data_IF_480671716634
#
_entry.id   IF_480671716634
#
_cell.length_a   1.000
_cell.length_b   1.000
_cell.length_c   1.000
_cell.angle_alpha   90.00
_cell.angle_beta   90.00
_cell.angle_gamma   90.00
#
_symmetry.space_group_name_H-M   'P 1'
#
loop_
_entity.id
_entity.type
_entity.pdbx_description
1 polymer ?
#
# COMPACT_ATOMS: atom_id res chain seq x y z
N UNK A 1 -38.02 11.06 11.02
CA UNK A 1 -38.01 12.07 11.41
C UNK A 1 -37.08 12.39 12.26
N UNK A 2 -36.39 13.36 12.45
CA UNK A 2 -35.68 14.28 13.21
C UNK A 2 -35.50 13.59 14.72
N UNK A 3 -34.79 13.59 15.30
CA UNK A 3 -34.83 13.67 17.11
C UNK A 3 -34.64 12.58 17.32
N UNK A 4 -33.77 12.41 18.65
CA UNK A 4 -33.17 13.56 19.35
C UNK A 4 -31.74 12.50 21.16
N UNK A 5 -30.84 12.98 20.88
CA UNK A 5 -29.43 12.25 21.67
C UNK A 5 -30.12 13.00 22.80
N UNK A 6 -30.89 11.06 23.17
CA UNK A 6 -31.29 11.71 24.94
C UNK A 6 -30.42 11.10 25.24
N UNK A 7 -29.74 11.56 26.80
CA UNK A 7 -29.10 10.72 27.68
C UNK A 7 -29.62 9.65 27.58
N UNK A 8 -29.75 8.57 27.52
CA UNK A 8 -30.13 7.28 28.06
C UNK A 8 -29.29 6.82 29.41
N UNK A 9 -30.06 6.64 30.87
CA UNK A 9 -29.29 6.36 32.04
C UNK A 9 -29.25 5.08 31.90
N UNK A 10 -28.27 3.96 31.15
CA UNK A 10 -28.21 2.77 31.41
C UNK A 10 -28.00 2.06 32.35
N UNK A 11 -29.04 1.85 33.26
CA UNK A 11 -29.07 0.93 34.25
C UNK A 11 -28.11 -0.39 33.84
N UNK A 12 -26.71 -0.67 34.29
CA UNK A 12 -26.29 -2.14 33.86
C UNK A 12 -26.77 -3.18 34.89
N UNK A 13 -27.22 -4.19 34.86
CA UNK A 13 -27.28 -5.17 35.49
C UNK A 13 -27.04 -6.86 35.15
N UNK A 14 -25.78 -7.30 35.61
CA UNK A 14 -24.90 -8.30 35.16
C UNK A 14 -25.30 -9.44 36.73
N UNK A 15 -26.36 -10.35 36.42
CA UNK A 15 -26.36 -11.46 37.39
C UNK A 15 -27.23 -11.41 38.13
N UNK A 16 -28.54 -10.40 37.82
CA UNK A 16 -29.23 -10.19 39.28
C UNK A 16 -29.07 -9.16 39.95
N UNK A 17 -27.59 -8.73 39.84
CA UNK A 17 -27.03 -7.21 40.87
C UNK A 17 -27.18 -5.92 39.71
N UNK A 18 -28.25 -4.84 40.35
CA UNK A 18 -27.90 -3.42 39.80
C UNK A 18 -26.45 -3.03 39.93
N UNK A 19 -25.74 -2.68 39.08
CA UNK A 19 -24.40 -1.64 39.74
C UNK A 19 -24.48 -0.55 39.65
N UNK A 20 -24.30 0.20 41.33
CA UNK A 20 -24.35 1.23 41.31
C UNK A 20 -23.42 2.58 40.60
N UNK A 21 -23.81 3.50 40.57
CA UNK A 21 -23.60 4.52 39.50
C UNK A 21 -22.18 4.66 39.46
N UNK A 22 -20.69 4.12 39.15
CA UNK A 22 -19.47 4.21 39.31
C UNK A 22 -18.59 5.40 38.61
N UNK A 23 -18.26 6.46 39.30
CA UNK A 23 -17.70 7.65 38.84
C UNK A 23 -16.66 7.34 37.67
N UNK A 24 -15.59 6.50 38.12
CA UNK A 24 -14.58 6.03 37.26
C UNK A 24 -15.23 4.24 36.90
N UNK A 25 -14.76 4.02 35.35
CA UNK A 25 -14.71 2.60 34.90
C UNK A 25 -13.73 2.28 34.06
N UNK A 26 -13.15 0.96 34.27
CA UNK A 26 -11.94 0.28 33.70
C UNK A 26 -12.24 -0.42 32.65
N UNK A 27 -11.91 -0.37 30.83
CA UNK A 27 -12.17 -1.00 30.34
C UNK A 27 -11.03 -1.27 28.86
N UNK A 28 -10.57 -2.19 28.69
CA UNK A 28 -9.47 -2.77 28.94
C UNK A 28 -8.50 -2.45 28.68
N UNK A 29 -8.07 -1.71 30.25
CA UNK A 29 -6.44 -1.31 30.08
C UNK A 29 -6.43 0.42 30.61
N UNK A 30 -7.86 1.07 30.14
CA UNK A 30 -7.82 2.45 29.97
C UNK A 30 -8.73 3.11 30.99
N UNK A 31 -8.88 4.18 31.63
CA UNK A 31 -9.68 4.63 33.08
C UNK A 31 -10.42 5.79 32.43
N UNK A 32 -11.44 5.73 31.98
CA UNK A 32 -12.53 6.68 31.67
C UNK A 32 -13.22 7.22 33.58
N UNK A 33 -13.39 8.91 33.60
CA UNK A 33 -13.77 9.56 34.50
C UNK A 33 -15.29 10.16 34.29
N UNK A 34 -16.19 9.81 34.94
CA UNK A 34 -17.89 10.62 34.46
C UNK A 34 -18.03 11.97 34.07
N UNK A 35 -16.61 12.50 33.77
CA UNK A 35 -16.72 13.70 33.10
C UNK A 35 -16.14 13.73 31.80
N UNK A 36 -15.69 13.00 31.30
CA UNK A 36 -15.66 12.06 29.85
C UNK A 36 -14.36 12.70 29.10
N UNK A 37 -13.15 13.19 30.31
CA UNK A 37 -11.86 13.80 30.64
C UNK A 37 -10.46 12.64 30.13
N UNK A 38 -9.79 12.00 29.18
CA UNK A 38 -8.67 11.10 29.61
C UNK A 38 -7.28 11.99 29.37
N UNK A 39 -7.03 12.55 30.79
CA UNK A 39 -5.90 13.46 30.97
C UNK A 39 -4.34 12.97 31.71
N UNK A 40 -4.71 11.65 32.68
CA UNK A 40 -3.62 11.75 33.42
C UNK A 40 -2.28 11.05 33.13
N UNK A 41 -2.74 10.00 32.30
CA UNK A 41 -1.43 8.39 31.84
C UNK A 41 -1.36 8.74 30.46
N UNK A 42 -1.34 9.97 29.54
CA UNK A 42 -0.63 10.66 28.51
C UNK A 42 0.62 11.36 28.86
N UNK A 43 0.23 12.31 30.10
CA UNK A 43 1.06 13.59 30.26
C UNK A 43 1.84 12.76 31.50
N UNK A 44 1.59 11.50 32.51
CA UNK A 44 2.93 10.67 32.84
C UNK A 44 3.70 10.26 31.91
N UNK A 45 3.52 9.58 31.15
CA UNK A 45 4.57 9.34 30.14
C UNK A 45 4.70 10.00 28.93
N UNK A 46 4.71 11.25 29.08
CA UNK A 46 5.05 12.33 28.06
C UNK A 46 5.84 12.81 29.27
N UNK A 47 6.01 13.04 30.33
CA UNK A 47 6.60 13.41 31.82
C UNK A 47 7.72 12.89 32.00
N UNK A 48 7.49 10.92 31.75
CA UNK A 48 8.67 10.11 32.21
C UNK A 48 9.66 10.22 31.09
N UNK A 49 9.30 10.41 29.52
CA UNK A 49 9.93 10.30 28.32
C UNK A 49 10.92 12.13 28.95
N UNK A 50 10.49 12.96 28.94
CA UNK A 50 11.07 14.10 29.13
C UNK A 50 12.08 14.27 30.25
N UNK A 51 11.77 13.55 31.57
CA UNK A 51 13.08 13.00 32.49
C UNK A 51 13.94 12.05 32.09
N UNK A 52 13.92 11.57 30.93
CA UNK A 52 15.20 10.42 30.51
C UNK A 52 15.88 11.29 29.44
N UNK A 53 15.08 12.35 28.47
CA UNK A 53 15.89 13.28 27.82
C UNK A 53 16.68 14.31 28.59
N UNK A 54 16.16 14.57 30.10
CA UNK A 54 16.87 15.65 31.04
C UNK A 54 18.22 15.26 31.40
N UNK A 55 18.05 13.49 31.36
CA UNK A 55 19.31 13.04 32.13
C UNK A 55 20.28 12.55 31.04
N UNK A 56 19.77 12.16 29.84
CA UNK A 56 20.75 12.04 29.09
C UNK A 56 21.25 13.39 28.17
N UNK A 57 20.88 15.02 28.35
CA UNK A 57 21.20 15.83 28.06
C UNK A 57 22.63 15.93 29.66
N UNK A 58 22.84 15.73 30.32
CA UNK A 58 23.36 15.82 31.75
C UNK A 58 24.60 15.03 31.36
N UNK A 59 24.66 13.97 30.54
CA UNK A 59 25.62 12.85 31.06
C UNK A 59 25.78 12.13 29.44
N UNK A 60 27.46 12.61 29.25
CA UNK A 60 28.12 12.66 27.44
C UNK A 60 28.04 13.85 26.80
N UNK A 61 28.98 14.23 26.43
CA UNK A 61 30.24 14.34 25.98
C UNK A 61 30.57 15.74 25.47
N UNK A 62 31.41 16.50 25.98
CA UNK A 62 31.85 17.83 25.55
C UNK A 62 32.67 17.20 24.32
N UNK A 63 32.74 18.64 23.16
CA UNK A 63 33.20 18.75 21.87
C UNK A 63 33.98 17.69 21.58
N UNK A 64 33.26 16.71 20.89
CA UNK A 64 34.01 15.71 19.80
C UNK A 64 33.12 15.34 18.50
N UNK A 65 32.72 15.39 17.46
CA UNK A 65 31.88 15.31 16.47
C UNK A 65 31.73 13.69 16.50
N UNK A 66 30.64 13.56 16.93
CA UNK A 66 30.18 11.90 16.92
C UNK A 66 30.10 11.57 15.43
N UNK A 67 31.01 9.91 15.23
CA UNK A 67 31.40 9.41 13.73
C UNK A 67 30.35 8.67 13.42
N UNK A 68 30.15 8.87 12.28
CA UNK A 68 28.93 8.16 11.17
C UNK A 68 28.21 7.00 12.25
N UNK A 69 29.66 6.13 11.98
CA UNK A 69 28.88 4.57 13.37
C UNK A 69 28.22 4.52 14.33
N UNK A 70 28.07 5.98 15.02
CA UNK A 70 27.53 6.17 16.39
C UNK A 70 26.16 7.13 16.01
N UNK A 71 26.16 8.03 14.87
CA UNK A 71 24.83 8.46 14.51
C UNK A 71 23.71 7.62 13.86
N UNK A 72 24.47 6.44 13.15
CA UNK A 72 23.67 5.25 12.54
C UNK A 72 23.06 4.22 14.30
N UNK A 73 23.86 4.21 14.94
CA UNK A 73 23.27 3.65 16.27
C UNK A 73 22.62 4.12 16.95
N UNK A 74 22.12 5.88 17.43
CA UNK A 74 21.50 6.39 17.58
C UNK A 74 19.76 5.95 16.77
N UNK A 75 19.85 6.67 15.85
CA UNK A 75 18.89 6.24 14.71
C UNK A 75 18.13 4.56 15.11
N UNK A 76 19.25 3.91 15.21
CA UNK A 76 18.58 2.02 15.50
C UNK A 76 17.41 1.78 17.06
N UNK A 77 17.34 3.37 17.53
CA UNK A 77 17.02 2.76 19.03
C UNK A 77 15.15 4.05 19.43
N UNK A 78 14.95 4.20 18.01
CA UNK A 78 13.59 5.18 18.19
C UNK A 78 12.74 5.00 17.17
N UNK A 79 12.93 4.05 16.09
CA UNK A 79 11.93 3.53 15.41
C UNK A 79 12.11 2.62 15.49
N UNK A 80 11.34 0.81 15.61
CA UNK A 80 10.86 0.02 15.38
C UNK A 80 11.33 -0.52 14.30
N UNK A 81 12.98 -1.08 14.07
CA UNK A 81 13.27 -1.86 13.10
C UNK A 81 12.64 -3.39 12.93
N UNK A 82 11.76 -3.11 11.44
CA UNK A 82 11.35 -4.87 10.99
C UNK A 82 12.81 -4.80 10.35
N UNK A 83 14.00 -5.67 10.99
CA UNK A 83 14.97 -6.20 9.94
C UNK A 83 14.49 -7.86 9.96
N UNK A 84 14.34 -8.28 9.12
CA UNK A 84 14.72 -10.02 8.98
C UNK A 84 14.31 -10.36 8.11
N UNK A 85 15.44 -10.48 6.97
CA UNK A 85 15.47 -10.56 5.68
C UNK A 85 14.19 -10.34 4.85
N UNK A 86 14.87 -9.48 3.50
CA UNK A 86 13.38 -9.04 2.23
C UNK A 86 12.81 -7.33 2.99
N UNK A 87 13.32 -6.75 2.11
CA UNK A 87 13.07 -5.01 1.89
C UNK A 87 11.40 -5.20 2.11
N UNK A 88 11.25 -4.37 3.42
CA UNK A 88 9.46 -4.34 3.39
C UNK A 88 9.34 -2.63 3.26
N UNK A 89 8.78 -2.36 2.27
CA UNK A 89 8.55 -0.85 1.92
C UNK A 89 7.37 -0.29 2.46
N UNK A 90 7.43 0.39 3.33
CA UNK A 90 6.25 1.25 4.14
C UNK A 90 5.93 2.92 3.50
N UNK A 91 5.21 3.05 3.18
CA UNK A 91 4.29 4.29 2.98
C UNK A 91 3.57 5.01 4.01
N UNK A 92 3.81 5.80 4.72
CA UNK A 92 3.19 6.82 6.15
C UNK A 92 1.93 7.49 5.28
N UNK A 93 1.45 7.11 3.78
CA UNK A 93 -0.01 7.81 3.99
C UNK A 93 -1.16 6.32 3.48
N UNK A 94 -2.39 7.32 4.30
CA UNK A 94 -3.59 6.85 4.38
C UNK A 94 -4.30 5.84 3.41
N UNK A 95 -3.82 6.24 2.01
CA UNK A 95 -4.08 5.34 1.02
C UNK A 95 -2.19 5.70 0.33
N UNK A 96 -2.06 4.30 -0.78
CA UNK A 96 -0.98 5.21 -1.70
C UNK A 96 -1.71 5.61 -2.87
N UNK A 97 -1.48 6.78 -3.33
CA UNK A 97 -1.52 7.47 -4.73
C UNK A 97 -0.16 7.39 -5.64
N UNK A 98 -0.46 6.98 -6.57
CA UNK A 98 1.10 7.25 -7.49
C UNK A 98 1.04 8.68 -8.05
N UNK A 99 1.79 9.43 -7.60
CA UNK A 99 2.14 10.88 -7.82
C UNK A 99 3.24 10.74 -8.30
N UNK A 100 4.20 11.72 -9.27
CA UNK A 100 5.30 11.29 -9.59
C UNK A 100 6.27 11.40 -8.22
N UNK A 101 6.19 12.10 -7.37
CA UNK A 101 7.01 12.05 -6.37
C UNK A 101 7.10 10.49 -5.93
N UNK A 102 6.11 9.74 -5.40
CA UNK A 102 5.89 8.32 -5.09
C UNK A 102 6.00 7.78 -6.17
N UNK A 103 6.29 7.66 -7.34
CA UNK A 103 7.04 6.90 -7.96
C UNK A 103 7.80 6.73 -8.21
N UNK A 104 9.05 8.23 -8.10
CA UNK A 104 10.45 8.12 -8.04
C UNK A 104 10.61 7.74 -6.72
N UNK A 105 9.94 7.87 -4.95
CA UNK A 105 10.32 6.65 -4.37
C UNK A 105 10.32 5.61 -4.19
N UNK A 106 9.31 4.90 -4.75
CA UNK A 106 9.25 3.54 -5.50
C UNK A 106 10.28 2.75 -5.67
N UNK A 107 10.95 3.58 -6.87
CA UNK A 107 11.67 3.39 -8.04
C UNK A 107 13.17 3.58 -7.33
N UNK A 108 13.13 4.59 -6.07
CA UNK A 108 14.75 4.78 -5.74
C UNK A 108 14.84 3.10 -4.59
N UNK A 109 14.04 2.97 -4.30
CA UNK A 109 13.45 1.93 -2.95
C UNK A 109 13.92 0.47 -4.16
N UNK A 110 12.86 0.54 -5.02
CA UNK A 110 13.42 -0.56 -5.78
C UNK A 110 14.97 -0.66 -6.01
N UNK A 111 15.27 -0.04 -6.68
CA UNK A 111 16.79 0.20 -6.58
C UNK A 111 17.79 -0.32 -6.03
N UNK A 112 17.47 0.03 -4.47
CA UNK A 112 17.91 -0.08 -2.75
C UNK A 112 17.89 -1.66 -2.61
N UNK A 113 16.69 -2.13 -3.21
CA UNK A 113 15.99 -3.08 -2.87
C UNK A 113 17.03 -4.78 -3.72
N UNK A 114 16.84 -3.69 -4.49
CA UNK A 114 17.98 -4.90 -5.83
C UNK A 114 19.46 -4.97 -5.37
N UNK A 115 19.83 -3.86 -4.75
CA UNK A 115 21.53 -3.59 -4.46
C UNK A 115 21.54 -4.46 -3.19
N UNK A 116 21.23 -4.58 -2.07
CA UNK A 116 21.41 -5.24 -1.22
C UNK A 116 21.12 -6.68 -0.94
N UNK A 117 21.45 -7.54 0.36
CA UNK A 117 21.18 -9.29 0.49
C UNK A 117 20.16 -9.68 0.52
N UNK A 118 18.90 -8.48 0.39
CA UNK A 118 17.37 -9.39 0.00
C UNK A 118 17.37 -10.30 -0.82
N UNK A 119 16.68 -11.38 -0.44
CA UNK A 119 16.14 -12.82 -1.33
C UNK A 119 14.89 -12.39 -1.90
N UNK A 120 13.96 -11.41 -1.43
CA UNK A 120 12.88 -10.87 -2.18
C UNK A 120 12.71 -9.53 -1.64
N UNK A 121 10.92 -9.01 -2.40
CA UNK A 121 10.89 -8.11 -1.98
C UNK A 121 9.54 -8.07 -1.38
N UNK A 122 8.40 -7.79 -0.24
CA UNK A 122 7.32 -7.74 -0.23
C UNK A 122 6.75 -6.00 -0.26
N UNK A 123 5.96 -5.66 -1.04
CA UNK A 123 5.01 -4.82 -1.22
C UNK A 123 3.66 -4.89 -0.77
N UNK A 124 3.67 -3.89 0.07
CA UNK A 124 2.40 -3.93 1.08
C UNK A 124 1.83 -2.62 1.09
N UNK A 125 0.53 -2.22 1.83
CA UNK A 125 0.30 -0.46 1.93
C UNK A 125 -0.22 -0.50 3.21
N UNK A 126 0.12 0.60 4.03
CA UNK A 126 -0.90 0.75 5.25
C UNK A 126 -2.05 1.06 5.13
N UNK A 127 -3.26 1.29 5.51
CA UNK A 127 -4.40 1.63 5.60
C UNK A 127 -5.56 0.41 4.99
N UNK A 128 -6.80 1.16 4.67
CA UNK A 128 -8.06 0.38 3.95
C UNK A 128 -7.89 0.21 2.75
N UNK A 129 -6.77 1.18 1.74
CA UNK A 129 -6.73 1.47 0.43
C UNK A 129 -4.88 0.47 0.09
N UNK A 130 -5.17 -0.28 -0.87
CA UNK A 130 -3.78 -0.39 -1.10
C UNK A 130 -3.43 0.49 -2.32
N UNK A 131 -4.15 0.59 -3.12
CA UNK A 131 -3.40 1.93 -4.21
C UNK A 131 -4.79 2.44 -4.67
N UNK A 132 -5.15 4.02 -4.63
CA UNK A 132 -5.79 4.62 -5.32
C UNK A 132 -5.88 5.25 -6.98
N UNK A 133 -4.82 4.68 -7.28
CA UNK A 133 -4.11 4.73 -8.68
C UNK A 133 -3.43 6.27 -9.82
N UNK A 134 -2.82 6.48 -10.60
CA UNK A 134 -2.17 7.16 -10.95
C UNK A 134 -2.78 8.70 -10.98
N UNK A 135 -1.90 9.75 -10.48
CA UNK A 135 -2.71 11.59 -10.52
C UNK A 135 -1.32 12.15 -10.95
N UNK A 136 -0.53 11.07 -11.77
CA UNK A 136 1.12 11.59 -12.67
C UNK A 136 0.66 11.74 -14.43
N UNK A 137 0.60 13.30 -14.48
CA UNK A 137 0.68 13.29 -15.97
C UNK A 137 1.90 13.47 -16.66
N UNK A 138 2.65 12.78 -16.75
CA UNK A 138 4.21 12.33 -16.77
C UNK A 138 4.12 10.98 -16.81
N UNK A 139 4.44 11.27 -18.84
CA UNK A 139 4.25 9.70 -19.25
C UNK A 139 5.65 9.04 -19.07
N UNK A 140 6.80 9.65 -18.90
CA UNK A 140 7.94 9.26 -19.08
C UNK A 140 8.24 9.09 -17.33
N UNK A 141 7.47 9.88 -16.31
CA UNK A 141 7.52 9.19 -14.83
C UNK A 141 6.75 7.73 -15.15
N UNK A 142 5.78 7.44 -15.75
CA UNK A 142 5.01 6.59 -15.41
C UNK A 142 5.88 5.11 -16.41
N UNK A 143 6.51 5.62 -17.64
CA UNK A 143 7.08 4.68 -18.22
C UNK A 143 8.41 3.84 -17.15
N UNK A 144 8.99 4.97 -16.55
CA UNK A 144 10.48 4.57 -16.03
C UNK A 144 9.75 3.82 -14.57
N UNK A 145 8.65 3.99 -13.75
CA UNK A 145 7.93 3.36 -12.75
C UNK A 145 7.85 2.04 -13.68
N UNK A 146 6.97 1.42 -14.44
CA UNK A 146 7.20 0.09 -15.06
C UNK A 146 7.81 -0.08 -15.32
N UNK A 147 9.09 0.10 -15.89
CA UNK A 147 10.37 -0.20 -16.50
C UNK A 147 11.07 -0.74 -15.05
N UNK A 148 11.24 -0.26 -13.52
CA UNK A 148 11.91 -0.69 -12.47
C UNK A 148 10.87 -1.50 -12.36
N UNK A 149 9.70 -2.06 -12.31
CA UNK A 149 9.04 -3.68 -12.01
C UNK A 149 9.61 -4.48 -13.28
N UNK A 150 9.18 -4.08 -14.44
CA UNK A 150 9.90 -4.78 -15.36
C UNK A 150 11.33 -5.77 -15.28
N UNK A 151 12.05 -5.12 -14.71
CA UNK A 151 14.05 -5.41 -14.72
C UNK A 151 13.98 -5.37 -13.37
N UNK A 152 13.30 -5.52 -12.67
CA UNK A 152 13.42 -6.03 -10.70
C UNK A 152 13.57 -7.56 -10.88
N UNK A 153 14.87 -7.78 -10.65
CA UNK A 153 15.21 -9.11 -10.83
C UNK A 153 15.18 -10.40 -9.83
N UNK A 154 14.74 -9.63 -7.94
CA UNK A 154 14.82 -10.72 -6.98
C UNK A 154 12.70 -10.59 -7.41
N UNK A 155 12.63 -11.59 -6.94
CA UNK A 155 10.74 -11.70 -6.87
C UNK A 155 10.26 -10.88 -5.83
N UNK A 156 9.03 -10.73 -6.30
CA UNK A 156 7.98 -9.06 -5.54
C UNK A 156 6.83 -10.14 -5.45
N UNK A 157 7.25 -10.10 -4.16
CA UNK A 157 5.42 -10.76 -3.57
C UNK A 157 4.54 -9.16 -3.35
N UNK A 158 3.52 -9.36 -3.65
CA UNK A 158 2.70 -8.08 -3.30
C UNK A 158 1.42 -8.65 -2.53
N UNK A 159 1.28 -7.73 -1.46
CA UNK A 159 0.27 -8.13 -0.58
C UNK A 159 -1.33 -7.06 -0.40
N UNK A 160 -2.19 -7.42 -1.03
CA UNK A 160 -2.84 -6.55 -1.26
C UNK A 160 -4.24 -6.34 -0.07
N UNK A 161 -3.94 -5.70 0.52
CA UNK A 161 -4.40 -5.38 2.10
C UNK A 161 -6.06 -4.89 1.52
N UNK A 162 -6.52 -3.92 0.72
CA UNK A 162 -7.60 -3.31 0.34
C UNK A 162 -7.97 -3.24 -0.76
N UNK A 163 -8.45 -2.01 -1.76
CA UNK A 163 -8.83 -1.74 -3.09
C UNK A 163 -7.43 -1.40 -3.97
N UNK A 164 -7.78 -1.61 -4.86
CA UNK A 164 -6.06 -1.23 -6.01
C UNK A 164 -6.91 -1.20 -7.02
N UNK A 165 -6.21 0.17 -7.53
CA UNK A 165 -7.32 1.17 -8.71
C UNK A 165 -6.20 1.58 -9.77
N UNK A 166 -6.60 1.52 -11.16
CA UNK A 166 -5.59 1.97 -11.76
C UNK A 166 -4.32 1.30 -11.80
N UNK A 167 -3.72 2.66 -12.05
CA UNK A 167 -1.93 1.88 -12.34
C UNK A 167 -1.53 0.53 -11.14
N UNK A 168 -2.14 1.07 -10.26
CA UNK A 168 -2.02 0.03 -8.96
C UNK A 168 -2.47 -1.66 -8.97
N UNK A 169 -3.78 -1.67 -9.95
CA UNK A 169 -4.22 -2.48 -10.22
C UNK A 169 -2.98 -3.49 -11.08
N UNK A 170 -3.40 -2.11 -12.25
CA UNK A 170 -2.16 -2.71 -13.78
C UNK A 170 -0.80 -3.33 -13.31
N UNK A 171 0.00 -2.85 -11.87
CA UNK A 171 1.43 -3.30 -11.98
C UNK A 171 1.37 -4.62 -11.26
N UNK A 172 0.35 -5.19 -10.69
CA UNK A 172 0.14 -6.33 -10.20
C UNK A 172 0.75 -7.35 -11.24
N UNK A 173 0.32 -7.90 -12.28
CA UNK A 173 0.62 -8.62 -13.28
C UNK A 173 2.31 -8.87 -13.61
N UNK A 174 2.96 -7.68 -13.15
CA UNK A 174 4.23 -7.46 -12.81
C UNK A 174 5.51 -8.19 -12.05
N UNK A 175 4.58 -8.02 -11.14
CA UNK A 175 4.65 -8.55 -9.67
C UNK A 175 4.79 -10.50 -9.97
N UNK A 176 5.27 -11.22 -8.92
CA UNK A 176 6.12 -12.20 -9.22
C UNK A 176 4.78 -13.18 -8.35
N UNK A 177 4.04 -13.20 -7.31
CA UNK A 177 3.41 -13.56 -6.16
C UNK A 177 2.33 -12.56 -5.70
N UNK A 178 0.82 -12.37 -6.43
CA UNK A 178 -0.35 -11.65 -5.50
C UNK A 178 -1.20 -11.81 -4.81
N UNK A 179 -0.80 -11.61 -3.24
CA UNK A 179 -1.76 -12.29 -2.39
C UNK A 179 -3.01 -11.03 -2.03
N UNK A 180 -4.25 -11.32 -1.76
CA UNK A 180 -5.39 -10.54 -1.43
C UNK A 180 -5.83 -10.76 -0.04
N UNK A 181 -6.36 -9.35 0.29
CA UNK A 181 -7.36 -9.92 1.67
C UNK A 181 -8.85 -9.94 0.77
N UNK A 182 -9.82 -10.86 1.31
CA UNK A 182 -11.23 -10.96 0.97
C UNK A 182 -11.91 -9.70 0.86
N UNK A 183 -11.22 -8.78 1.29
CA UNK A 183 -11.95 -7.06 1.21
C UNK A 183 -11.48 -6.28 0.10
N UNK A 184 -10.37 -6.97 -0.28
CA UNK A 184 -9.88 -6.55 -1.71
C UNK A 184 -10.49 -6.65 -3.00
N UNK A 185 -10.32 -5.54 -3.51
CA UNK A 185 -11.13 -5.26 -5.25
C UNK A 185 -9.91 -4.83 -5.93
N UNK A 186 -10.40 -4.87 -7.19
CA UNK A 186 -9.43 -4.41 -8.18
C UNK A 186 -10.43 -3.98 -9.64
N UNK A 187 -9.46 -2.57 -9.74
CA UNK A 187 -10.41 -1.99 -11.11
C UNK A 187 -9.10 -1.37 -11.72
N UNK A 188 -9.59 -1.04 -12.97
CA UNK A 188 -8.76 -0.24 -14.23
C UNK A 188 -9.74 0.73 -15.07
N UNK A 189 -10.40 1.77 -14.69
CA UNK A 189 -11.51 2.37 -15.27
C UNK A 189 -10.73 2.97 -16.36
N UNK A 190 -9.93 2.78 -16.94
CA UNK A 190 -9.07 3.86 -18.10
C UNK A 190 -9.82 4.89 -18.81
N UNK A 191 -10.99 4.31 -19.19
CA UNK A 191 -11.75 4.47 -20.19
C UNK A 191 -12.89 5.83 -19.69
N UNK A 192 -13.63 5.13 -18.88
CA UNK A 192 -14.25 6.32 -17.69
C UNK A 192 -13.47 7.63 -17.47
N UNK A 193 -12.01 7.63 -17.28
CA UNK A 193 -11.03 8.27 -16.72
C UNK A 193 -10.61 9.15 -17.79
N UNK A 194 -10.76 8.62 -19.42
CA UNK A 194 -10.38 8.88 -20.31
C UNK A 194 -8.61 8.73 -20.68
N UNK A 195 -8.19 7.53 -20.19
CA UNK A 195 -6.86 7.15 -20.04
C UNK A 195 -6.75 6.31 -20.79
N UNK A 196 -5.83 5.86 -21.39
CA UNK A 196 -5.13 4.55 -22.11
C UNK A 196 -5.04 3.41 -20.87
N UNK A 197 -4.97 2.22 -21.13
CA UNK A 197 -4.39 1.82 -20.27
C UNK A 197 -2.63 2.23 -19.92
N UNK A 198 -1.96 1.59 -18.61
CA UNK A 198 -1.27 1.65 -18.57
C UNK A 198 -0.36 0.12 -17.72
N UNK A 199 1.26 0.55 -17.24
CA UNK A 199 1.75 -0.79 -16.54
C UNK A 199 1.83 -1.84 -17.17
N UNK A 200 1.67 -2.40 -19.03
CA UNK A 200 1.59 -3.05 -19.61
C UNK A 200 0.32 -3.96 -19.33
N UNK A 201 -1.02 -3.17 -18.61
CA UNK A 201 -2.20 -3.93 -18.25
C UNK A 201 -2.65 -4.32 -20.18
N UNK A 202 -2.50 -3.46 -21.21
CA UNK A 202 -3.05 -3.82 -22.33
C UNK A 202 -3.00 -5.18 -22.87
N UNK A 203 -1.74 -5.95 -22.42
CA UNK A 203 -0.88 -7.13 -22.86
C UNK A 203 -1.19 -8.40 -21.97
N UNK A 204 -0.77 -7.60 -20.64
CA UNK A 204 -0.89 -8.54 -19.48
C UNK A 204 -2.84 -9.42 -18.71
N UNK A 205 -3.11 -8.15 -19.05
CA UNK A 205 -5.12 -8.96 -18.79
C UNK A 205 -5.94 -9.26 -19.49
N UNK A 206 -5.49 -9.79 -21.06
CA UNK A 206 -6.00 -10.21 -21.50
C UNK A 206 -5.46 -11.48 -21.42
N UNK A 207 -4.80 -11.79 -21.35
CA UNK A 207 -3.89 -13.10 -20.84
C UNK A 207 -4.22 -13.70 -19.63
N UNK A 208 -4.34 -13.19 -18.88
CA UNK A 208 -4.75 -13.34 -17.36
C UNK A 208 -6.11 -13.89 -17.07
N UNK A 209 -6.81 -12.73 -17.33
CA UNK A 209 -8.55 -12.35 -17.67
C UNK A 209 -9.39 -13.24 -18.82
N UNK A 210 -8.84 -13.15 -19.74
CA UNK A 210 -9.34 -13.11 -21.13
C UNK A 210 -9.80 -11.69 -21.44
N UNK A 211 -9.96 -11.65 -22.68
CA UNK A 211 -9.67 -10.48 -23.94
C UNK A 211 -11.38 -10.14 -23.26
N UNK A 212 -12.22 -10.59 -22.78
CA UNK A 212 -13.95 -10.11 -22.55
C UNK A 212 -14.03 -9.44 -21.50
N UNK A 213 -13.15 -10.38 -20.25
CA UNK A 213 -13.48 -9.67 -18.62
C UNK A 213 -11.52 -8.63 -18.57
N UNK A 214 -10.69 -8.64 -19.49
CA UNK A 214 -10.21 -7.66 -19.39
C UNK A 214 -10.56 -6.27 -20.12
N UNK A 215 -11.85 -6.53 -21.18
CA UNK A 215 -12.31 -5.33 -21.56
C UNK A 215 -13.07 -4.87 -21.06
N UNK A 216 -14.20 -4.87 -20.08
CA UNK A 216 -14.41 -4.73 -18.99
C UNK A 216 -13.77 -4.46 -17.82
N UNK A 217 -13.00 -4.43 -17.35
CA UNK A 217 -12.05 -4.11 -16.68
C UNK A 217 -11.56 -2.93 -16.73
N UNK A 218 -11.36 -3.10 -18.25
CA UNK A 218 -10.42 -1.75 -18.80
C UNK A 218 -11.37 -0.61 -19.25
N UNK A 219 -12.32 -1.19 -19.94
CA UNK A 219 -13.32 -0.18 -20.75
C UNK A 219 -14.34 0.22 -19.87
N UNK A 220 -15.62 -0.39 -19.18
CA UNK A 220 -16.17 -0.21 -17.97
C UNK A 220 -15.82 -0.15 -17.26
N UNK A 221 -14.79 -0.18 -16.42
CA UNK A 221 -14.01 0.19 -14.95
C UNK A 221 -15.04 -1.48 -14.17
N UNK A 222 -15.03 -2.24 -14.43
CA UNK A 222 -15.85 -3.32 -13.80
C UNK A 222 -14.68 -3.95 -12.81
N UNK A 223 -15.43 -3.98 -11.68
CA UNK A 223 -14.64 -4.22 -10.30
C UNK A 223 -14.44 -5.65 -10.20
N UNK A 224 -13.59 -6.15 -9.69
CA UNK A 224 -13.27 -7.58 -9.97
C UNK A 224 -13.04 -7.86 -7.99
N UNK A 225 -13.71 -9.03 -7.30
CA UNK A 225 -13.43 -8.87 -5.97
C UNK A 225 -12.03 -10.02 -6.22
N UNK A 226 -11.64 -10.21 -4.52
CA UNK A 226 -10.71 -10.61 -4.68
C UNK A 226 -10.65 -12.39 -4.97
N UNK A 227 -11.93 -13.02 -4.95
CA UNK A 227 -12.22 -14.25 -5.45
C UNK A 227 -12.10 -14.23 -6.83
N UNK A 228 -12.99 -13.29 -8.12
CA UNK A 228 -12.60 -13.78 -8.99
C UNK A 228 -11.42 -13.13 -9.32
N UNK A 229 -10.88 -12.45 -9.05
CA UNK A 229 -9.35 -11.84 -9.09
C UNK A 229 -8.59 -13.16 -9.41
N UNK A 230 -8.85 -14.23 -8.18
CA UNK A 230 -7.94 -15.03 -7.75
C UNK A 230 -8.24 -16.68 -8.89
N UNK A 231 -9.61 -16.32 -8.94
CA UNK A 231 -10.41 -17.42 -10.03
C UNK A 231 -9.40 -17.41 -11.31
N UNK A 232 -9.54 -16.39 -11.78
CA UNK A 232 -8.54 -15.93 -13.28
C UNK A 232 -7.35 -15.73 -13.00
N UNK A 233 -7.13 -16.26 -12.15
CA UNK A 233 -5.51 -15.91 -11.72
C UNK A 233 -4.39 -14.58 -11.81
N UNK A 234 -4.68 -13.61 -11.55
CA UNK A 234 -4.41 -12.18 -11.34
C UNK A 234 -4.00 -12.20 -9.58
N UNK A 235 -4.81 -12.45 -8.99
CA UNK A 235 -4.37 -13.04 -7.43
C UNK A 235 -4.21 -14.52 -7.32
N UNK A 236 -3.05 -14.94 -6.58
CA UNK A 236 -2.68 -16.49 -6.76
C UNK A 236 -3.41 -16.72 -5.30
N UNK A 237 -3.71 -15.77 -4.18
CA UNK A 237 -4.25 -16.78 -2.78
C UNK A 237 -5.03 -15.81 -2.06
N UNK A 238 -6.33 -15.97 -1.70
CA UNK A 238 -6.77 -14.99 -0.90
C UNK A 238 -6.97 -15.45 0.48
N UNK A 239 -6.45 -14.44 1.50
CA UNK A 239 -6.93 -14.67 2.69
C UNK A 239 -8.01 -13.99 4.03
N UNK A 240 -8.30 -14.47 4.61
CA UNK A 240 -9.05 -13.62 5.43
C UNK A 240 -8.73 -12.40 6.29
N UNK A 241 -9.79 -11.19 6.70
CA UNK A 241 -9.26 -10.14 6.67
C UNK A 241 -8.19 -9.84 8.10
N UNK A 242 -8.69 -10.82 9.13
CA UNK A 242 -8.46 -10.33 10.35
C UNK A 242 -6.87 -11.07 10.40
N UNK A 243 -6.44 -12.63 9.58
CA UNK A 243 -5.57 -12.93 9.55
C UNK A 243 -4.32 -12.59 8.40
N UNK A 244 -4.61 -11.83 7.85
CA UNK A 244 -4.23 -11.45 6.03
C UNK A 244 -2.69 -11.46 5.99
N UNK A 245 -2.44 -10.37 7.49
CA UNK A 245 -0.61 -9.62 8.01
C UNK A 245 0.26 -11.19 8.63
N UNK A 246 -0.64 -12.06 9.07
CA UNK A 246 -0.19 -13.12 9.35
C UNK A 246 0.49 -13.98 9.06
N UNK A 247 -0.40 -14.57 7.95
CA UNK A 247 -0.41 -15.25 6.77
C UNK A 247 0.58 -14.76 5.86
N UNK A 248 0.58 -13.97 5.28
CA UNK A 248 1.05 -13.02 4.39
C UNK A 248 2.61 -12.82 5.22
N UNK A 249 3.18 -12.81 5.92
CA UNK A 249 4.90 -12.51 7.13
C UNK A 249 5.19 -14.09 6.98
N UNK A 250 4.18 -14.85 7.18
CA UNK A 250 4.78 -16.47 7.51
C UNK A 250 5.33 -16.72 6.12
N UNK A 251 4.11 -17.17 4.90
CA UNK A 251 4.66 -17.13 3.84
C UNK A 251 5.90 -16.57 3.27
N UNK A 252 6.17 -15.41 3.74
CA UNK A 252 7.29 -14.44 2.94
C UNK A 252 8.47 -14.53 3.66
N UNK A 253 8.17 -15.56 4.95
CA UNK A 253 9.57 -15.87 5.51
C UNK A 253 10.16 -17.23 5.39
N UNK A 254 8.91 -18.45 4.80
CA UNK A 254 9.17 -19.48 4.08
C UNK A 254 10.05 -19.06 2.66
N UNK A 255 9.74 -18.62 2.06
CA UNK A 255 10.10 -17.90 0.92
C UNK A 255 11.76 -17.63 0.79
N UNK A 256 11.69 -16.78 1.68
CA UNK A 256 13.42 -16.01 2.31
C UNK A 256 14.25 -17.08 2.53
N UNK A 257 13.74 -18.02 3.00
CA UNK A 257 14.67 -19.08 2.99
C UNK A 257 15.48 -20.09 1.97
N UNK A 258 14.64 -19.44 0.84
CA UNK A 258 14.91 -20.14 -0.82
C UNK A 258 16.10 -19.73 -1.46
N UNK A 259 17.18 -20.08 -2.04
CA UNK A 259 18.37 -19.72 -2.50
C UNK A 259 18.24 -19.41 -4.20
N UNK A 260 17.37 -20.45 -4.89
CA UNK A 260 17.17 -20.56 -6.14
C UNK A 260 16.34 -19.15 -6.87
N UNK A 261 15.53 -17.96 -6.23
CA UNK A 261 14.60 -17.52 -6.57
C UNK A 261 14.80 -16.91 -7.10
N UNK A 262 16.03 -15.78 -7.77
CA UNK A 262 16.66 -15.42 -8.33
C UNK A 262 16.38 -15.90 -9.84
N UNK A 263 17.11 -16.76 -9.99
CA UNK A 263 17.48 -17.80 -11.02
C UNK A 263 16.12 -18.13 -11.77
N UNK A 264 14.87 -18.26 -10.86
CA UNK A 264 14.09 -19.26 -11.20
C UNK A 264 12.41 -18.00 -11.80
N UNK A 265 12.93 -16.96 -11.48
CA UNK A 265 12.43 -15.69 -11.84
C UNK A 265 12.85 -15.08 -13.01
N UNK A 266 14.31 -14.92 -13.19
CA UNK A 266 14.61 -14.73 -14.78
C UNK A 266 14.24 -15.69 -15.47
N UNK A 267 14.05 -17.27 -15.42
CA UNK A 267 13.94 -18.24 -16.51
C UNK A 267 12.49 -18.12 -17.00
N UNK A 268 11.50 -17.49 -15.93
CA UNK A 268 9.91 -17.24 -16.11
C UNK A 268 10.00 -16.10 -17.15
N UNK A 269 11.31 -14.89 -16.84
CA UNK A 269 10.82 -13.78 -16.71
C UNK A 269 11.73 -13.41 -18.17
N UNK A 270 12.42 -14.84 -18.67
CA UNK A 270 13.40 -14.75 -20.20
C UNK A 270 12.47 -14.34 -21.60
N UNK A 271 11.14 -15.01 -21.63
CA UNK A 271 10.75 -15.12 -22.44
C UNK A 271 9.69 -14.15 -22.93
N UNK A 272 9.04 -13.02 -21.79
CA UNK A 272 8.28 -12.38 -22.35
C UNK A 272 8.55 -10.66 -21.69
N UNK A 273 10.04 -10.38 -21.48
CA UNK A 273 10.82 -9.23 -20.71
C UNK A 273 10.95 -8.23 -22.15
N UNK A 274 11.08 -8.37 -23.23
CA UNK A 274 10.85 -8.24 -24.54
C UNK A 274 9.65 -7.19 -24.99
N UNK A 275 8.51 -7.81 -24.85
CA UNK A 275 7.26 -8.07 -25.36
C UNK A 275 6.69 -6.97 -24.16
N UNK A 276 7.14 -6.75 -22.77
CA UNK A 276 6.59 -5.96 -22.31
C UNK A 276 7.11 -4.76 -22.01
N UNK A 277 8.79 -4.52 -22.38
CA UNK A 277 9.10 -3.27 -22.71
C UNK A 277 8.56 -2.79 -23.62
N UNK A 278 8.04 -3.15 -24.92
CA UNK A 278 7.57 -2.27 -25.92
C UNK A 278 6.46 -2.13 -25.78
N UNK A 279 5.52 -3.33 -24.82
CA UNK A 279 3.92 -2.59 -24.72
C UNK A 279 4.33 -1.47 -23.49
N UNK A 280 4.99 -1.31 -22.57
CA UNK A 280 5.05 -0.16 -21.55
C UNK A 280 5.28 0.89 -22.75
N UNK A 281 6.44 0.83 -23.92
CA UNK A 281 7.07 2.50 -24.56
C UNK A 281 5.52 2.64 -25.42
N UNK A 282 4.58 1.54 -26.14
CA UNK A 282 3.32 1.99 -26.81
C UNK A 282 2.47 2.54 -25.70
N UNK A 283 1.75 1.56 -24.90
CA UNK A 283 1.00 2.57 -23.95
C UNK A 283 1.73 3.70 -23.30
N UNK A 284 2.76 3.99 -23.06
CA UNK A 284 3.21 5.83 -22.43
C UNK A 284 3.62 6.41 -24.17
N UNK A 285 3.69 6.21 -25.19
CA UNK A 285 3.27 6.90 -26.22
C UNK A 285 1.75 7.32 -26.69
N UNK A 286 1.30 6.79 -26.82
CA UNK A 286 -0.84 6.76 -26.85
C UNK A 286 -0.61 7.79 -25.83
N UNK A 287 -0.40 7.26 -24.74
CA UNK A 287 -1.24 7.97 -23.32
C UNK A 287 -0.28 9.72 -23.40
N UNK A 288 1.02 9.45 -23.99
CA UNK A 288 1.32 10.84 -24.08
C UNK A 288 0.49 11.82 -25.58
N UNK A 289 0.14 11.22 -26.32
CA UNK A 289 -0.88 11.25 -27.97
C UNK A 289 -2.07 11.94 -26.95
N UNK A 290 -2.77 11.35 -26.32
CA UNK A 290 -3.95 11.60 -26.04
C UNK A 290 -4.09 12.65 -25.12
N UNK A 291 -3.12 12.84 -24.13
CA UNK A 291 -2.91 13.75 -23.02
C UNK A 291 -2.75 15.57 -24.19
N UNK A 292 -1.74 15.43 -25.53
CA UNK A 292 -1.93 16.58 -26.07
C UNK A 292 -2.89 17.10 -27.31
N UNK A 293 -3.87 16.14 -26.98
CA UNK A 293 -4.80 16.05 -28.16
C UNK A 293 -6.04 16.60 -27.40
N UNK A 294 -7.00 17.76 -27.84
CA UNK A 294 -8.46 18.37 -27.61
C UNK A 294 -9.45 17.86 -26.97
N UNK A 295 -9.23 16.41 -27.58
CA UNK A 295 -10.06 15.22 -26.96
C UNK A 295 -10.11 14.63 -25.07
N UNK A 296 -8.37 14.86 -25.30
CA UNK A 296 -7.49 14.16 -23.86
C UNK A 296 -7.77 15.62 -22.75
N UNK A 297 -7.63 16.82 -23.28
CA UNK A 297 -8.01 17.83 -22.76
C UNK A 297 -9.13 17.67 -22.19
N UNK A 298 -10.15 18.13 -22.95
CA UNK A 298 -11.72 17.87 -22.54
C UNK A 298 -12.14 17.33 -21.45
N UNK A 299 -11.71 15.98 -21.34
CA UNK A 299 -12.16 14.77 -20.82
C UNK A 299 -11.38 14.71 -19.61
N UNK A 300 -10.53 15.49 -19.45
CA UNK A 300 -9.69 15.79 -18.29
C UNK A 300 -10.37 16.85 -17.52
N UNK A 301 -10.94 17.97 -18.42
CA UNK A 301 -11.86 18.99 -17.41
C UNK A 301 -12.98 18.72 -17.01
N UNK A 302 -13.48 17.52 -17.86
CA UNK A 302 -15.13 17.18 -17.26
C UNK A 302 -14.41 16.11 -16.20
N UNK A 303 -13.60 15.00 -15.87
CA UNK A 303 -13.26 14.41 -15.02
C UNK A 303 -13.21 15.52 -13.52
N UNK A 304 -12.11 16.07 -13.83
CA UNK A 304 -11.76 17.65 -12.55
C UNK A 304 -13.34 18.18 -12.28
N UNK A 305 -14.21 18.59 -13.35
CA UNK A 305 -15.52 18.62 -12.59
C UNK A 305 -16.26 18.05 -12.02
N UNK A 306 -16.57 16.66 -12.43
CA UNK A 306 -17.10 15.55 -12.05
C UNK A 306 -16.92 15.44 -10.66
N UNK A 307 -15.45 15.32 -10.10
CA UNK A 307 -15.25 15.46 -8.93
C UNK A 307 -15.28 16.54 -8.22
N UNK A 308 -15.51 17.70 -8.48
CA UNK A 308 -15.35 18.77 -7.79
C UNK A 308 -17.16 18.72 -7.08
N UNK A 309 -18.13 18.09 -7.52
CA UNK A 309 -19.75 18.08 -7.20
C UNK A 309 -19.81 16.92 -6.31
N UNK A 310 -19.01 15.65 -6.62
CA UNK A 310 -19.31 15.04 -5.10
C UNK A 310 -18.17 15.23 -3.88
N UNK A 311 -18.50 16.58 -3.73
CA UNK A 311 -17.76 16.89 -2.23
C UNK A 311 -18.87 17.48 -1.53
#
# INVERSE_FOLDING_TARGET
MFLNRRKVVCHLSVGGVSLPQVEEFKYPGVLFTSEGRPEREIDRRIGAASVVMRSLYRSVVVKRELSQKAKLSIYRSIFVPTLTNGHKLWFDKKNIVFVPQIMKEVCRALGNAAADDSKLLLLSSVGTVFCSGLDSRISDAVRDFVLAFIHFKKPIVVAVNGPAMGLGASILPLCDVVWASERAWFQTPCAALHLTPSGCSSYTFPQILGVALANEMLFCGRKLTAQEACSRGLVSQVFWPTTFNQEVMLRVKEMALCNVLEESKCLVRSFVMSVLEEVNEKECQILKQLWCSTKGLEALFSYLHSKTYEK
#
